data_IF_363790535030
#
_entry.id   IF_363790535030
#
_cell.length_a   1.000
_cell.length_b   1.000
_cell.length_c   1.000
_cell.angle_alpha   90.00
_cell.angle_beta   90.00
_cell.angle_gamma   90.00
#
_symmetry.space_group_name_H-M   'P 1'
#
loop_
_entity.id
_entity.type
_entity.pdbx_description
1 polymer ?
#
# COMPACT_ATOMS: atom_id res chain seq x y z
N UNK A 1 27.19 92.52 -27.62
CA UNK A 1 26.74 91.70 -26.66
C UNK A 1 26.15 90.94 -26.95
N UNK A 2 26.29 89.77 -26.94
CA UNK A 2 25.49 88.59 -27.14
C UNK A 2 25.73 87.37 -27.43
N UNK A 3 26.49 86.09 -26.93
CA UNK A 3 27.10 85.25 -27.10
C UNK A 3 26.27 83.93 -27.11
N UNK A 4 26.24 82.73 -27.98
CA UNK A 4 25.82 81.68 -28.60
C UNK A 4 24.48 80.85 -27.44
N UNK A 5 23.97 80.71 -27.59
CA UNK A 5 23.03 79.36 -26.69
C UNK A 5 23.81 77.72 -26.95
N UNK A 6 24.42 77.56 -25.54
CA UNK A 6 24.53 76.31 -25.33
C UNK A 6 23.52 75.28 -24.83
N UNK A 7 23.30 74.64 -25.95
CA UNK A 7 22.98 73.44 -25.65
C UNK A 7 23.76 71.75 -24.80
N UNK A 8 23.46 72.04 -23.26
CA UNK A 8 23.62 70.68 -22.53
C UNK A 8 22.78 69.88 -23.03
N UNK A 9 23.88 68.80 -23.04
CA UNK A 9 23.03 67.20 -23.61
C UNK A 9 23.37 66.51 -22.01
N UNK A 10 22.35 66.20 -21.26
CA UNK A 10 21.97 65.75 -19.87
C UNK A 10 22.13 64.28 -20.50
N UNK A 11 23.50 63.88 -20.60
CA UNK A 11 24.10 62.29 -20.11
C UNK A 11 23.28 61.79 -18.84
N UNK A 12 22.32 61.20 -19.05
CA UNK A 12 22.23 59.94 -17.89
C UNK A 12 23.28 59.29 -17.89
N UNK A 13 24.21 59.61 -16.64
CA UNK A 13 25.35 58.43 -16.00
C UNK A 13 24.33 57.45 -15.40
N UNK A 14 23.63 56.28 -15.94
CA UNK A 14 23.60 55.38 -16.17
C UNK A 14 24.57 53.95 -15.88
N UNK A 15 25.10 53.84 -14.68
CA UNK A 15 26.17 52.85 -14.53
C UNK A 15 27.45 52.49 -15.70
N UNK A 16 28.54 52.96 -14.97
CA UNK A 16 29.54 52.70 -15.97
C UNK A 16 30.34 51.67 -15.36
N UNK A 17 29.55 50.16 -15.24
CA UNK A 17 29.90 48.61 -15.30
C UNK A 17 30.55 48.45 -16.84
N UNK A 18 31.75 48.01 -16.61
CA UNK A 18 33.21 47.78 -17.54
C UNK A 18 32.63 46.77 -18.41
N UNK A 19 32.42 46.62 -19.76
CA UNK A 19 31.97 45.20 -20.58
C UNK A 19 32.79 44.12 -19.98
N UNK A 20 33.80 43.47 -19.05
CA UNK A 20 34.04 42.82 -18.35
C UNK A 20 33.42 42.27 -17.49
N UNK A 21 32.75 43.46 -16.61
CA UNK A 21 31.69 43.50 -16.07
C UNK A 21 30.11 42.75 -16.19
N UNK A 22 29.91 43.30 -17.47
CA UNK A 22 28.47 42.60 -18.09
C UNK A 22 28.76 41.16 -18.09
N UNK A 23 30.26 40.80 -18.72
CA UNK A 23 30.58 39.11 -19.29
C UNK A 23 30.63 38.58 -17.95
N UNK A 24 30.82 38.86 -16.86
CA UNK A 24 30.93 38.19 -15.93
C UNK A 24 29.84 38.25 -14.92
N UNK A 25 28.74 39.19 -15.25
CA UNK A 25 27.29 38.86 -14.82
C UNK A 25 26.52 38.00 -15.34
N UNK A 26 26.50 37.88 -16.62
CA UNK A 26 26.05 37.19 -17.54
C UNK A 26 26.85 35.91 -17.68
N UNK A 27 27.66 35.56 -17.17
CA UNK A 27 28.01 34.12 -17.08
C UNK A 27 27.42 33.47 -15.35
N UNK A 28 27.10 34.75 -14.19
CA UNK A 28 26.77 34.50 -13.50
C UNK A 28 25.00 34.03 -13.13
N UNK A 29 24.17 35.46 -14.20
CA UNK A 29 23.15 34.44 -14.57
C UNK A 29 22.93 32.96 -14.94
N UNK A 30 23.95 32.82 -16.02
CA UNK A 30 23.38 31.77 -16.93
C UNK A 30 23.69 30.60 -15.85
N UNK A 31 24.60 30.50 -14.81
CA UNK A 31 25.01 29.46 -14.21
C UNK A 31 23.87 28.97 -12.81
N UNK A 32 23.38 30.46 -12.59
CA UNK A 32 21.99 30.52 -11.58
C UNK A 32 21.00 29.96 -12.24
N UNK A 33 20.56 30.27 -13.52
CA UNK A 33 19.20 30.25 -14.17
C UNK A 33 19.62 28.54 -14.45
N UNK A 34 20.83 27.89 -14.85
CA UNK A 34 21.25 26.57 -14.80
C UNK A 34 21.05 25.51 -13.58
N UNK A 35 21.40 26.14 -12.73
CA UNK A 35 21.34 25.29 -11.37
C UNK A 35 19.71 25.60 -10.47
N UNK A 36 19.01 26.42 -11.09
CA UNK A 36 17.85 26.45 -10.76
C UNK A 36 17.08 25.96 -11.54
N UNK A 37 17.11 25.84 -12.45
CA UNK A 37 16.23 24.82 -13.57
C UNK A 37 16.74 23.18 -13.43
N UNK A 38 17.46 22.66 -12.84
CA UNK A 38 18.62 21.68 -12.67
C UNK A 38 17.16 21.44 -11.08
N UNK A 39 17.51 22.29 -9.98
CA UNK A 39 16.63 22.31 -8.74
C UNK A 39 15.42 22.12 -9.19
N UNK A 40 14.99 22.66 -9.70
CA UNK A 40 13.27 22.74 -10.30
C UNK A 40 12.77 21.08 -10.75
N UNK A 41 13.94 21.00 -11.58
CA UNK A 41 13.31 19.54 -12.07
C UNK A 41 13.83 18.41 -10.68
N UNK A 42 14.17 18.60 -9.96
CA UNK A 42 14.61 17.66 -8.98
C UNK A 42 13.35 17.61 -7.77
N UNK A 43 13.46 19.25 -7.31
CA UNK A 43 11.88 19.47 -6.79
C UNK A 43 10.65 18.94 -7.26
N UNK A 44 10.30 18.58 -8.87
CA UNK A 44 9.53 18.30 -9.18
C UNK A 44 9.05 16.94 -9.37
N UNK A 45 10.05 16.41 -9.33
CA UNK A 45 10.69 14.72 -8.79
C UNK A 45 10.27 14.80 -7.34
N UNK A 46 10.60 15.31 -6.77
CA UNK A 46 10.45 15.24 -5.51
C UNK A 46 9.18 15.40 -4.88
N UNK A 47 8.43 16.33 -5.29
CA UNK A 47 6.75 16.45 -5.07
C UNK A 47 6.00 15.53 -5.75
N UNK A 48 6.58 15.18 -6.81
CA UNK A 48 5.91 14.50 -7.31
C UNK A 48 5.50 12.63 -7.20
N UNK A 49 6.78 12.43 -6.46
CA UNK A 49 6.76 11.04 -5.78
C UNK A 49 5.98 11.37 -4.23
N UNK A 50 6.41 12.20 -3.49
CA UNK A 50 5.51 12.50 -2.04
C UNK A 50 3.85 12.47 -2.82
N UNK A 51 3.49 13.42 -3.85
CA UNK A 51 1.99 13.04 -3.96
C UNK A 51 1.35 11.96 -4.37
N UNK A 52 2.13 11.29 -4.89
CA UNK A 52 2.06 9.90 -5.50
C UNK A 52 2.43 8.66 -4.16
N UNK A 53 3.20 8.92 -3.13
CA UNK A 53 3.03 8.50 -1.81
C UNK A 53 1.31 8.15 -1.17
N UNK A 54 1.49 9.94 -1.02
CA UNK A 54 0.22 10.29 0.07
C UNK A 54 -1.17 9.68 -0.91
N UNK A 55 -1.28 9.93 -2.43
CA UNK A 55 -2.65 9.57 -3.30
C UNK A 55 -2.51 7.94 -2.92
N UNK A 56 -1.41 6.80 -2.73
CA UNK A 56 -1.63 5.73 -2.38
C UNK A 56 -1.93 5.22 -1.33
N UNK A 57 -1.86 6.22 -0.24
CA UNK A 57 -2.23 6.18 1.34
C UNK A 57 -3.45 5.98 1.56
N UNK A 58 -4.00 7.32 0.35
CA UNK A 58 -5.49 7.79 0.64
C UNK A 58 -6.02 6.53 0.22
N UNK A 59 -5.91 5.66 -1.16
CA UNK A 59 -6.76 4.73 -1.38
C UNK A 59 -6.66 3.59 -0.88
N UNK A 60 -5.09 3.13 -0.19
CA UNK A 60 -5.28 2.57 1.26
C UNK A 60 -5.84 2.85 2.24
N UNK A 61 -6.37 3.79 2.45
CA UNK A 61 -7.24 4.15 3.87
C UNK A 61 -8.60 3.86 3.36
N UNK A 62 -9.58 4.31 2.00
CA UNK A 62 -9.92 3.78 1.27
C UNK A 62 -10.84 2.13 1.51
N UNK A 63 -9.34 1.76 1.04
CA UNK A 63 -9.91 0.09 1.21
C UNK A 63 -10.19 -0.28 2.67
N UNK A 64 -9.28 0.45 3.72
CA UNK A 64 -9.56 0.46 5.26
C UNK A 64 -10.98 0.61 5.65
N UNK A 65 -11.18 1.51 4.52
CA UNK A 65 -12.75 2.11 5.61
C UNK A 65 -14.10 0.55 4.99
N UNK A 66 -13.31 0.68 3.65
CA UNK A 66 -14.25 -0.20 2.90
C UNK A 66 -14.20 -1.39 3.72
N UNK A 67 -13.36 -2.33 4.23
CA UNK A 67 -12.68 -3.62 4.97
C UNK A 67 -13.77 -3.20 6.59
N UNK A 68 -13.91 -2.04 7.15
CA UNK A 68 -14.57 -2.05 8.27
C UNK A 68 -16.24 -1.64 8.16
N UNK A 69 -16.27 -0.55 7.07
CA UNK A 69 -17.63 -0.44 6.80
C UNK A 69 -18.93 -1.29 6.35
N UNK A 70 -18.14 -1.98 5.19
CA UNK A 70 -19.15 -3.04 4.23
C UNK A 70 -19.12 -4.38 4.94
N UNK A 71 -19.02 -4.73 6.18
CA UNK A 71 -18.90 -5.78 6.37
C UNK A 71 -17.92 -7.14 6.05
N UNK A 72 -16.78 -6.64 5.80
CA UNK A 72 -15.85 -7.50 5.41
C UNK A 72 -15.10 -7.71 7.05
N UNK A 73 -15.04 -6.65 7.89
CA UNK A 73 -14.21 -7.25 9.12
C UNK A 73 -15.11 -7.77 9.93
N UNK A 74 -16.75 -7.89 9.41
CA UNK A 74 -17.72 -8.77 10.50
C UNK A 74 -17.27 -10.15 9.89
N UNK A 75 -17.68 -10.22 8.76
CA UNK A 75 -17.16 -11.55 8.27
C UNK A 75 -16.10 -12.24 8.52
N UNK A 76 -15.00 -11.47 9.18
CA UNK A 76 -13.98 -12.32 9.02
C UNK A 76 -13.93 -12.11 11.02
N UNK A 77 -14.48 -10.92 11.31
CA UNK A 77 -15.22 -11.43 13.01
C UNK A 77 -15.91 -12.68 13.64
N UNK A 78 -16.92 -12.88 12.74
CA UNK A 78 -17.75 -14.33 13.05
C UNK A 78 -17.05 -15.40 12.33
N UNK A 79 -16.00 -15.30 11.11
CA UNK A 79 -14.89 -16.69 11.06
C UNK A 79 -14.37 -17.06 12.44
N UNK A 80 -13.79 -15.85 12.91
CA UNK A 80 -12.84 -16.25 13.77
C UNK A 80 -13.79 -16.40 14.82
N UNK A 81 -14.52 -16.01 15.23
CA UNK A 81 -15.73 -16.22 16.65
C UNK A 81 -15.76 -18.17 16.14
N UNK A 82 -16.80 -18.28 15.29
CA UNK A 82 -16.62 -19.94 14.70
C UNK A 82 -15.36 -20.78 14.78
N UNK A 83 -14.30 -20.52 14.04
CA UNK A 83 -12.99 -21.32 14.75
C UNK A 83 -12.32 -21.79 16.10
N UNK A 84 -12.74 -20.18 17.06
CA UNK A 84 -12.52 -20.38 18.20
C UNK A 84 -13.65 -21.49 18.95
N UNK A 85 -14.75 -21.40 18.59
CA UNK A 85 -15.92 -22.56 19.11
C UNK A 85 -15.94 -23.79 19.15
N UNK A 86 -15.42 -23.83 17.25
CA UNK A 86 -14.66 -25.01 16.87
C UNK A 86 -13.47 -25.66 17.79
N UNK A 87 -12.45 -25.12 18.21
CA UNK A 87 -11.11 -25.51 19.02
C UNK A 87 -12.17 -25.65 20.38
N UNK A 88 -13.17 -25.09 20.84
CA UNK A 88 -13.45 -25.84 21.91
C UNK A 88 -14.05 -27.18 22.29
N UNK A 89 -14.52 -27.53 20.92
CA UNK A 89 -14.53 -28.71 20.63
C UNK A 89 -14.22 -29.85 20.60
N UNK A 90 -12.74 -29.41 20.50
CA UNK A 90 -11.79 -30.41 20.30
C UNK A 90 -10.96 -30.69 21.43
N UNK A 91 -10.88 -31.90 22.22
CA UNK A 91 -10.51 -32.89 23.30
C UNK A 91 -8.63 -32.04 23.58
N UNK A 92 -8.36 -31.81 24.53
CA UNK A 92 -7.46 -31.10 24.90
C UNK A 92 -5.94 -31.71 24.48
N UNK A 93 -5.91 -33.86 24.47
CA UNK A 93 -5.12 -34.17 24.12
C UNK A 93 -4.73 -33.76 22.37
N UNK A 94 -5.96 -33.63 21.90
CA UNK A 94 -5.88 -33.52 20.17
C UNK A 94 -5.50 -31.97 20.12
N UNK A 95 -5.87 -31.06 20.99
CA UNK A 95 -5.03 -29.81 20.48
C UNK A 95 -3.31 -29.49 21.06
N UNK A 96 -3.07 -30.19 22.04
CA UNK A 96 -1.77 -30.37 22.26
C UNK A 96 -0.72 -30.38 20.74
N UNK A 97 -1.44 -31.82 20.55
CA UNK A 97 -1.19 -32.41 19.42
C UNK A 97 -0.93 -31.69 17.82
N UNK A 98 -1.98 -30.97 17.80
CA UNK A 98 -2.14 -30.20 16.56
C UNK A 98 -1.01 -28.59 17.13
N UNK A 99 -0.74 -28.26 18.40
CA UNK A 99 0.18 -27.72 18.42
C UNK A 99 1.17 -27.87 18.20
N UNK A 100 1.97 -29.01 18.01
CA UNK A 100 3.15 -29.30 17.81
C UNK A 100 3.16 -29.64 16.42
N UNK A 101 2.27 -29.25 15.58
CA UNK A 101 2.63 -29.47 14.02
C UNK A 101 2.17 -30.59 13.36
N UNK A 102 2.29 -31.21 12.02
CA UNK A 102 2.05 -32.03 10.70
C UNK A 102 0.59 -32.18 11.06
N UNK A 103 0.40 -33.67 10.82
CA UNK A 103 -0.76 -34.34 10.32
C UNK A 103 -1.64 -34.02 11.66
N UNK A 104 -1.79 -33.52 12.96
CA UNK A 104 -2.67 -33.72 13.72
C UNK A 104 -3.57 -32.52 13.23
N UNK A 105 -2.72 -31.57 12.88
CA UNK A 105 -3.08 -29.65 12.22
C UNK A 105 -3.97 -30.09 11.12
N UNK A 106 -2.94 -30.55 10.12
CA UNK A 106 -4.28 -31.04 8.62
C UNK A 106 -5.45 -31.72 9.03
N UNK A 107 -5.49 -32.68 10.07
CA UNK A 107 -6.63 -33.60 10.01
C UNK A 107 -7.41 -32.52 10.88
N UNK A 108 -7.25 -31.47 11.70
CA UNK A 108 -7.90 -30.22 12.58
C UNK A 108 -8.61 -29.59 11.54
N UNK A 109 -7.76 -28.84 10.84
CA UNK A 109 -8.14 -27.93 9.46
C UNK A 109 -8.90 -28.66 8.67
N UNK A 110 -9.10 -30.10 8.37
CA UNK A 110 -10.10 -30.91 7.37
C UNK A 110 -11.16 -31.05 8.01
N UNK A 111 -11.10 -31.22 9.18
CA UNK A 111 -12.26 -31.05 10.31
C UNK A 111 -13.26 -29.82 10.07
N UNK A 112 -12.28 -28.78 10.03
CA UNK A 112 -13.26 -27.21 10.44
C UNK A 112 -13.57 -27.01 8.72
N UNK A 113 -12.81 -28.10 7.49
CA UNK A 113 -13.37 -27.30 6.15
C UNK A 113 -14.67 -28.11 6.28
N UNK A 114 -14.75 -29.59 6.66
CA UNK A 114 -16.14 -30.50 6.44
C UNK A 114 -17.49 -29.51 7.39
N UNK A 115 -17.04 -28.58 8.51
CA UNK A 115 -18.10 -27.91 8.74
C UNK A 115 -18.15 -26.74 7.92
N UNK A 116 -17.07 -25.45 7.62
CA UNK A 116 -17.69 -25.06 6.75
C UNK A 116 -18.27 -25.06 5.56
N UNK A 117 -18.41 -26.18 4.96
CA UNK A 117 -18.94 -26.95 3.86
C UNK A 117 -20.24 -27.49 3.90
N UNK A 118 -20.89 -27.45 5.58
CA UNK A 118 -22.30 -27.90 6.12
C UNK A 118 -22.92 -26.29 6.37
N UNK A 119 -22.14 -25.82 6.50
CA UNK A 119 -23.05 -24.19 6.49
C UNK A 119 -22.80 -23.37 5.66
N UNK A 120 -23.60 -22.61 4.79
CA UNK A 120 -23.55 -21.58 4.06
C UNK A 120 -23.50 -20.06 4.23
N UNK A 121 -23.87 -19.70 5.05
CA UNK A 121 -23.33 -18.71 6.02
C UNK A 121 -22.27 -18.48 5.74
N UNK A 122 -21.33 -19.74 6.50
CA UNK A 122 -19.62 -19.53 6.55
C UNK A 122 -19.00 -19.69 5.10
N UNK A 123 -19.70 -20.26 4.21
CA UNK A 123 -19.19 -20.47 2.84
C UNK A 123 -19.15 -18.78 2.48
N UNK A 124 -20.18 -18.30 2.62
CA UNK A 124 -20.50 -16.61 2.13
C UNK A 124 -19.46 -15.91 2.78
N UNK A 125 -18.94 -16.12 3.73
CA UNK A 125 -18.20 -15.57 4.98
C UNK A 125 -16.72 -15.32 4.38
N UNK A 126 -16.13 -16.49 4.33
CA UNK A 126 -15.01 -16.98 3.11
C UNK A 126 -15.17 -16.23 2.21
N UNK A 127 -16.05 -16.48 1.43
CA UNK A 127 -16.12 -15.53 0.08
C UNK A 127 -15.89 -14.25 0.09
N UNK A 128 -16.49 -13.46 0.95
CA UNK A 128 -16.45 -11.85 1.12
C UNK A 128 -15.25 -11.40 1.58
N UNK A 129 -14.42 -12.52 2.30
CA UNK A 129 -12.93 -11.99 3.12
C UNK A 129 -12.29 -12.25 2.24
N UNK A 130 -12.36 -13.53 1.20
CA UNK A 130 -11.06 -13.73 -0.37
C UNK A 130 -11.77 -12.65 -1.35
N UNK A 131 -12.70 -12.48 -1.18
CA UNK A 131 -13.23 -11.24 -2.55
C UNK A 131 -12.23 -9.90 -1.79
N UNK A 132 -12.20 -9.38 -0.52
CA UNK A 132 -11.89 -8.46 -0.35
C UNK A 132 -10.72 -8.23 -0.54
N UNK A 133 -9.63 -9.30 -0.25
CA UNK A 133 -8.09 -9.67 0.07
C UNK A 133 -7.60 -9.98 -1.28
N UNK A 134 -8.40 -10.38 -2.68
CA UNK A 134 -8.12 -10.09 -3.56
C UNK A 134 -8.49 -8.67 -4.24
N UNK A 135 -9.46 -8.20 -4.22
CA UNK A 135 -9.16 -6.28 -4.47
C UNK A 135 -8.06 -5.67 -3.67
N UNK A 136 -7.22 -6.13 -2.63
CA UNK A 136 -6.40 -5.52 -1.92
C UNK A 136 -4.90 -5.96 -2.71
N UNK A 137 -4.68 -7.03 -3.05
CA UNK A 137 -3.49 -7.58 -3.75
C UNK A 137 -3.92 -7.19 -4.70
N UNK A 138 -4.70 -6.98 -5.75
CA UNK A 138 -4.70 -6.21 -7.47
C UNK A 138 -4.38 -4.44 -6.73
N UNK A 139 -4.67 -4.09 -5.78
CA UNK A 139 -4.49 -2.72 -5.85
C UNK A 139 -2.64 -2.52 -5.16
N UNK A 140 -2.24 -2.83 -4.04
CA UNK A 140 -0.80 -3.76 -3.73
C UNK A 140 0.09 -3.86 -5.33
N UNK A 141 -0.55 -4.58 -5.88
CA UNK A 141 0.26 -5.24 -7.08
C UNK A 141 0.31 -4.30 -8.32
N UNK A 142 -0.89 -3.57 -8.35
CA UNK A 142 -1.03 -1.93 -9.25
C UNK A 142 -0.04 -1.18 -8.78
N UNK A 143 0.75 -0.80 -7.66
CA UNK A 143 1.00 0.16 -6.81
C UNK A 143 0.35 1.29 -6.97
N UNK A 144 -1.03 1.13 -6.27
CA UNK A 144 -2.03 1.85 -6.28
C UNK A 144 -2.30 2.03 -4.90
N UNK A 145 -2.18 1.09 -3.72
CA UNK A 145 -2.04 0.85 -2.49
C UNK A 145 -0.62 1.26 -1.73
N UNK A 146 -0.83 2.09 -0.97
CA UNK A 146 0.89 2.07 -0.03
C UNK A 146 0.84 1.02 0.30
N UNK A 147 2.04 -0.62 0.39
CA UNK A 147 2.62 -1.44 0.56
C UNK A 147 2.29 -1.57 2.13
N UNK A 148 3.28 -0.15 2.26
CA UNK A 148 4.12 0.02 3.89
C UNK A 148 2.44 -0.04 4.37
N UNK A 149 1.58 0.71 4.64
CA UNK A 149 0.29 1.22 5.33
C UNK A 149 -0.43 0.17 4.93
N UNK A 150 -0.72 -0.96 4.13
CA UNK A 150 -1.76 -2.07 4.03
C UNK A 150 -1.09 -2.92 4.64
N UNK A 151 0.30 -2.97 5.09
CA UNK A 151 1.35 -4.29 5.69
C UNK A 151 0.99 -4.19 7.17
N UNK A 152 1.04 -2.75 7.97
CA UNK A 152 0.58 -2.63 8.78
C UNK A 152 -0.54 -2.42 9.49
N UNK A 153 -1.45 -2.69 8.45
CA UNK A 153 -3.19 -2.54 8.96
C UNK A 153 -3.40 -4.42 8.94
N UNK A 154 -3.17 -4.53 7.61
CA UNK A 154 -3.87 -6.47 7.17
C UNK A 154 -2.30 -7.34 7.20
N UNK A 155 -0.97 -7.36 7.69
CA UNK A 155 -0.46 -8.38 7.47
C UNK A 155 -0.99 -9.41 8.61
N UNK A 156 -1.40 -9.09 9.90
CA UNK A 156 -1.71 -10.25 10.65
C UNK A 156 -2.75 -10.91 10.62
N UNK A 157 -4.12 -10.18 9.97
CA UNK A 157 -5.05 -10.50 9.52
C UNK A 157 -4.73 -11.65 8.36
N UNK A 158 -4.18 -11.02 7.16
CA UNK A 158 -4.26 -11.67 6.24
C UNK A 158 -3.28 -12.92 6.53
N UNK A 159 -2.35 -13.11 7.51
CA UNK A 159 -1.81 -14.44 7.89
C UNK A 159 -2.45 -15.35 8.70
N UNK A 160 -3.46 -14.69 9.47
CA UNK A 160 -4.25 -15.43 10.58
C UNK A 160 -5.18 -16.70 9.48
N UNK A 161 -5.70 -15.47 8.55
CA UNK A 161 -6.65 -16.12 7.51
C UNK A 161 -6.11 -17.51 7.19
N UNK A 162 -5.19 -16.79 6.41
CA UNK A 162 -4.33 -18.04 5.27
C UNK A 162 -4.38 -19.35 6.04
N UNK A 163 -3.85 -19.14 7.49
CA UNK A 163 -3.25 -20.41 8.64
C UNK A 163 -4.37 -21.08 8.56
N UNK A 164 -5.65 -20.54 8.65
CA UNK A 164 -7.05 -21.10 9.17
C UNK A 164 -7.60 -21.79 8.20
N UNK A 165 -7.89 -21.09 6.86
CA UNK A 165 -8.83 -21.15 5.72
C UNK A 165 -7.98 -21.26 4.51
N UNK A 166 -6.72 -21.46 4.37
CA UNK A 166 -6.08 -21.78 3.13
C UNK A 166 -6.17 -23.19 2.74
N UNK A 167 -6.31 -23.90 3.33
CA UNK A 167 -6.59 -24.96 2.81
C UNK A 167 -8.56 -25.06 2.56
N UNK A 168 -8.96 -25.08 2.95
CA UNK A 168 -10.48 -24.63 2.58
C UNK A 168 -10.65 -23.22 1.32
N UNK A 169 -9.85 -22.34 1.47
CA UNK A 169 -9.67 -21.84 -0.08
C UNK A 169 -9.22 -22.34 -1.53
N UNK A 170 -8.22 -23.34 -0.97
CA UNK A 170 -7.29 -24.09 -1.84
C UNK A 170 -8.51 -25.28 -2.48
N UNK A 171 -8.69 -26.42 -1.53
CA UNK A 171 -10.48 -26.91 -2.41
C UNK A 171 -11.50 -26.01 -3.03
N UNK A 172 -11.31 -25.13 -2.62
CA UNK A 172 -12.62 -24.34 -3.35
C UNK A 172 -12.44 -23.16 -4.35
N UNK A 173 -11.09 -23.40 -4.92
CA UNK A 173 -10.66 -22.10 -5.53
C UNK A 173 -11.32 -22.00 -6.59
N UNK A 174 -12.57 -22.81 -7.58
CA UNK A 174 -12.97 -22.36 -8.72
C UNK A 174 -14.22 -21.74 -8.04
N UNK A 175 -14.58 -21.76 -7.32
CA UNK A 175 -15.84 -21.26 -6.70
C UNK A 175 -15.70 -19.92 -6.10
N UNK A 176 -14.66 -19.24 -5.08
CA UNK A 176 -14.12 -18.67 -4.88
C UNK A 176 -13.46 -17.54 -5.87
N UNK A 177 -14.08 -15.83 -5.20
CA UNK A 177 -13.46 -14.85 -6.68
C UNK A 177 -11.99 -14.86 -6.33
N UNK A 178 -11.49 -14.99 -7.46
CA UNK A 178 -10.40 -14.10 -7.88
C UNK A 178 -9.19 -15.86 -7.72
N UNK A 179 -7.85 -15.78 -8.04
CA UNK A 179 -7.16 -17.40 -7.80
C UNK A 179 -6.66 -17.29 -6.39
N UNK A 180 -6.66 -18.34 -5.85
CA UNK A 180 -6.47 -18.57 -4.42
C UNK A 180 -4.75 -17.95 -4.64
N UNK A 181 -3.78 -18.29 -5.75
CA UNK A 181 -2.26 -17.72 -5.47
C UNK A 181 -2.11 -16.06 -5.27
N UNK A 182 -3.48 -15.06 -5.31
CA UNK A 182 -3.26 -13.85 -5.41
C UNK A 182 -3.18 -13.47 -3.64
N UNK A 183 -4.00 -14.48 -2.89
CA UNK A 183 -4.00 -14.34 -1.62
C UNK A 183 -2.75 -14.40 -0.67
N UNK A 184 -2.07 -15.97 -1.57
CA UNK A 184 -0.85 -16.06 -1.04
C UNK A 184 0.22 -14.60 -1.67
N UNK A 185 0.31 -14.73 -2.44
CA UNK A 185 1.19 -14.00 -3.23
C UNK A 185 1.09 -12.43 -2.16
N UNK A 186 -0.20 -11.82 -2.04
CA UNK A 186 -0.03 -11.07 -0.85
C UNK A 186 0.32 -10.90 0.45
N UNK A 187 0.19 -12.14 0.90
CA UNK A 187 0.76 -12.46 2.36
C UNK A 187 2.38 -12.31 2.44
N UNK A 188 3.45 -12.73 0.84
CA UNK A 188 4.20 -12.64 1.00
C UNK A 188 4.67 -11.09 0.84
N UNK A 189 3.82 -10.63 0.07
CA UNK A 189 4.27 -8.85 -0.06
C UNK A 189 4.23 -8.42 1.15
N UNK A 190 2.77 -8.53 1.71
CA UNK A 190 2.87 -8.17 3.10
C UNK A 190 3.75 -8.24 4.39
N UNK A 191 4.34 -10.02 4.04
CA UNK A 191 5.13 -10.39 4.80
C UNK A 191 7.14 -10.29 4.52
N UNK A 192 7.56 -9.47 3.84
CA UNK A 192 8.92 -9.39 3.27
C UNK A 192 10.22 -9.86 4.50
N UNK A 193 10.46 -9.84 5.27
CA UNK A 193 10.80 -10.46 5.96
C UNK A 193 10.39 -11.17 7.23
N UNK A 194 10.58 -12.85 7.12
CA UNK A 194 9.86 -13.47 8.03
C UNK A 194 10.37 -13.35 9.56
N UNK A 195 9.38 -12.70 10.28
CA UNK A 195 9.53 -12.08 11.52
C UNK A 195 8.31 -13.29 11.97
N UNK A 196 8.70 -14.15 12.17
CA UNK A 196 8.20 -15.28 13.40
C UNK A 196 8.26 -14.74 14.54
#
# INVERSE_FOLDING_TARGET
>A
MSQPSSKRRVGLSFLNISEAGWSFLSSIVAVLTFVSAIGGIFWAVFEYIEKKEMDRTKYTLTLIETWETQGYRQAYGELRQFYSTFLETIPVGDKRRADTGGHAMDNLLQSLNRQIAKEPARQEQVREVVYFFNRLALCVNASLCSKETTAVFFNDTVQSFLEVYGLYIDNNKETLPGRGVTLVELSRELNPAGRD
#
